data_IF_415349394415
#
_entry.id   IF_415349394415
#
_cell.length_a   1.000
_cell.length_b   1.000
_cell.length_c   1.000
_cell.angle_alpha   90.00
_cell.angle_beta   90.00
_cell.angle_gamma   90.00
#
_symmetry.space_group_name_H-M   'P 1'
#
loop_
_entity.id
_entity.type
_entity.pdbx_description
1 polymer ?
#
# COMPACT_ATOMS: atom_id res chain seq x y z
N UNK A 1 -35.26 8.57 -17.08
CA UNK A 1 -33.95 8.15 -17.41
C UNK A 1 -33.51 9.75 -16.79
N UNK A 2 -32.42 9.98 -16.00
CA UNK A 2 -32.32 11.58 -15.43
C UNK A 2 -30.78 11.28 -16.48
N UNK A 3 -30.60 12.33 -17.13
CA UNK A 3 -29.06 12.47 -17.91
C UNK A 3 -28.42 13.46 -16.72
N UNK A 4 -27.68 12.80 -16.41
CA UNK A 4 -26.26 13.81 -15.30
C UNK A 4 -26.12 14.86 -16.16
N UNK A 5 -25.98 15.89 -15.77
CA UNK A 5 -25.88 17.16 -16.29
C UNK A 5 -24.00 17.15 -16.52
N UNK A 6 -23.42 16.46 -15.58
CA UNK A 6 -21.52 16.14 -16.33
C UNK A 6 -21.48 14.98 -16.54
N UNK A 7 -20.51 14.59 -16.74
CA UNK A 7 -19.71 13.79 -16.89
C UNK A 7 -18.16 13.81 -16.78
N UNK A 8 -17.25 12.80 -16.51
CA UNK A 8 -15.81 13.02 -15.33
C UNK A 8 -15.30 13.45 -16.56
N UNK A 9 -14.14 14.52 -16.06
CA UNK A 9 -13.41 14.75 -16.82
C UNK A 9 -11.91 13.70 -16.75
N UNK A 10 -11.27 13.53 -17.68
CA UNK A 10 -10.48 12.22 -18.14
C UNK A 10 -9.02 12.59 -18.26
N UNK A 11 -8.01 12.51 -17.37
CA UNK A 11 -6.72 12.54 -17.76
C UNK A 11 -5.92 11.79 -18.76
N UNK A 12 -4.79 12.73 -19.54
CA UNK A 12 -3.69 11.47 -20.82
C UNK A 12 -2.82 11.17 -19.59
N UNK A 13 -2.13 10.52 -19.96
CA UNK A 13 -0.67 9.83 -19.56
C UNK A 13 0.48 11.02 -19.71
N UNK A 14 0.95 11.25 -18.75
CA UNK A 14 2.63 11.78 -18.49
C UNK A 14 3.40 11.09 -19.22
N UNK A 15 4.55 11.64 -19.91
CA UNK A 15 6.19 10.95 -20.06
C UNK A 15 6.79 10.57 -19.10
N UNK A 16 6.64 11.33 -18.31
CA UNK A 16 7.07 11.37 -17.18
C UNK A 16 7.05 12.28 -16.03
N UNK A 17 7.86 12.09 -14.54
CA UNK A 17 7.10 13.02 -13.45
C UNK A 17 7.86 14.78 -13.80
N UNK A 18 6.91 15.62 -13.16
CA UNK A 18 7.79 16.64 -13.56
C UNK A 18 7.01 17.56 -12.41
N UNK A 19 8.09 18.85 -12.48
CA UNK A 19 7.50 20.01 -11.28
C UNK A 19 7.05 20.96 -12.32
N UNK A 20 5.68 21.59 -12.02
CA UNK A 20 6.02 23.30 -12.54
C UNK A 20 4.54 24.18 -11.76
N UNK A 21 5.20 25.06 -11.63
CA UNK A 21 4.49 26.42 -10.58
C UNK A 21 2.79 26.78 -11.22
N UNK A 22 2.28 26.34 -12.54
CA UNK A 22 0.91 26.43 -13.23
C UNK A 22 0.55 25.24 -12.47
N UNK A 23 1.19 23.89 -12.02
CA UNK A 23 0.09 23.27 -11.69
C UNK A 23 0.16 22.41 -10.26
N UNK A 24 -0.71 21.88 -9.99
CA UNK A 24 -0.90 20.86 -8.45
C UNK A 24 -0.80 19.52 -9.10
N UNK A 25 -0.34 18.70 -7.75
CA UNK A 25 -0.51 17.55 -8.03
C UNK A 25 -1.15 16.71 -6.81
N UNK A 26 -1.46 15.77 -6.93
CA UNK A 26 -2.85 14.83 -6.38
C UNK A 26 -2.30 13.40 -6.23
N UNK A 27 -2.58 12.77 -4.81
CA UNK A 27 -2.35 11.55 -5.12
C UNK A 27 -3.62 11.01 -5.90
N UNK A 28 -2.97 10.22 -7.04
CA UNK A 28 -3.91 9.28 -7.86
C UNK A 28 -4.25 8.13 -7.17
N UNK A 29 -5.47 7.99 -6.39
CA UNK A 29 -6.28 7.33 -5.51
C UNK A 29 -6.64 5.69 -5.97
N UNK A 30 -6.75 4.58 -6.00
CA UNK A 30 -6.96 3.23 -6.38
C UNK A 30 -8.57 2.69 -5.69
N UNK A 31 -9.57 3.52 -6.65
CA UNK A 31 -10.53 3.65 -5.97
C UNK A 31 -11.38 3.84 -7.05
N UNK A 32 -13.04 4.29 -7.33
CA UNK A 32 -13.73 4.38 -7.63
C UNK A 32 -14.12 5.89 -8.48
N UNK A 33 -14.29 6.53 -9.25
CA UNK A 33 -14.53 7.64 -9.87
C UNK A 33 -16.31 7.89 -9.50
N UNK A 34 -16.48 8.78 -8.70
CA UNK A 34 -18.13 9.13 -8.30
C UNK A 34 -18.48 10.62 -8.50
N UNK A 35 -19.49 11.46 -9.08
CA UNK A 35 -20.17 12.17 -9.13
C UNK A 35 -21.05 12.86 -7.96
N UNK A 36 -21.17 13.90 -7.59
CA UNK A 36 -21.88 13.89 -6.14
C UNK A 36 -22.80 14.49 -6.40
N UNK A 37 -24.22 14.69 -6.24
CA UNK A 37 -25.21 15.80 -6.47
C UNK A 37 -25.70 15.99 -4.87
N UNK A 38 -25.72 17.32 -4.46
CA UNK A 38 -26.38 17.88 -2.93
C UNK A 38 -26.97 19.08 -2.94
N UNK A 39 -28.68 18.57 -3.08
CA UNK A 39 -29.60 19.41 -3.29
C UNK A 39 -30.95 18.92 -2.24
N UNK A 40 -31.72 18.89 -3.51
CA UNK A 40 -33.32 18.97 -2.56
C UNK A 40 -32.98 17.02 -1.50
N UNK A 41 -31.93 16.36 -2.34
CA UNK A 41 -31.62 15.37 -2.19
C UNK A 41 -30.07 15.10 -2.16
N UNK A 42 -29.44 13.79 -1.71
CA UNK A 42 -28.42 13.50 -1.97
C UNK A 42 -28.16 12.05 -3.25
N UNK A 43 -27.26 12.29 -4.32
CA UNK A 43 -27.14 11.24 -5.26
C UNK A 43 -25.74 11.12 -5.30
N UNK A 44 -25.14 10.11 -5.67
CA UNK A 44 -23.58 9.88 -5.34
C UNK A 44 -23.84 8.65 -6.64
N UNK A 45 -22.96 8.87 -8.02
CA UNK A 45 -23.15 8.43 -8.98
C UNK A 45 -21.79 7.85 -9.62
N UNK A 46 -21.79 6.44 -10.78
CA UNK A 46 -20.45 6.69 -10.61
C UNK A 46 -20.07 6.37 -12.38
N UNK A 47 -19.34 6.58 -12.71
CA UNK A 47 -18.84 7.25 -14.34
C UNK A 47 -20.05 7.07 -15.29
N UNK A 48 -20.74 5.73 -15.57
CA UNK A 48 -21.71 5.17 -15.73
C UNK A 48 -23.28 5.20 -15.49
N UNK A 49 -23.65 6.22 -14.61
CA UNK A 49 -24.52 6.78 -13.64
C UNK A 49 -24.94 5.67 -13.03
N UNK A 50 -24.17 4.98 -12.44
CA UNK A 50 -24.81 3.63 -11.43
C UNK A 50 -25.07 4.69 -9.93
N UNK A 51 -26.50 4.39 -9.47
CA UNK A 51 -26.35 4.80 -7.69
C UNK A 51 -25.43 4.28 -7.27
N UNK A 52 -24.50 4.82 -6.36
CA UNK A 52 -23.36 4.37 -5.32
C UNK A 52 -23.66 4.46 -3.81
N UNK A 53 -24.96 4.97 -3.76
CA UNK A 53 -25.04 5.76 -2.14
C UNK A 53 -26.05 3.72 -1.12
N UNK A 54 -26.52 3.58 -2.01
CA UNK A 54 -27.07 2.97 -1.99
C UNK A 54 -25.97 1.39 -1.56
N UNK A 55 -24.52 0.81 -1.90
CA UNK A 55 -23.47 0.82 -1.96
C UNK A 55 -22.55 0.71 -0.49
N UNK A 56 -22.36 2.43 -0.64
CA UNK A 56 -21.87 3.25 0.52
C UNK A 56 -22.55 4.20 1.70
N UNK A 57 -23.48 3.39 2.23
CA UNK A 57 -24.30 4.31 2.75
C UNK A 57 -23.87 5.14 3.88
N UNK A 58 -22.97 4.97 4.61
CA UNK A 58 -21.70 6.05 4.78
C UNK A 58 -21.69 7.38 4.45
N UNK A 59 -21.48 7.05 3.16
CA UNK A 59 -21.20 8.50 2.33
C UNK A 59 -22.27 9.28 2.40
N UNK A 60 -23.66 8.60 3.02
CA UNK A 60 -24.74 10.43 3.45
C UNK A 60 -24.52 10.78 4.13
N UNK A 61 -23.40 10.99 5.10
CA UNK A 61 -23.33 12.15 5.91
C UNK A 61 -22.53 13.43 4.57
N UNK A 62 -22.46 13.28 3.26
CA UNK A 62 -22.23 14.56 2.55
C UNK A 62 -23.10 15.49 2.31
N UNK A 63 -24.65 15.05 2.66
CA UNK A 63 -25.73 15.84 2.46
C UNK A 63 -25.87 16.61 3.88
N UNK A 64 -25.35 16.73 5.05
CA UNK A 64 -24.62 17.25 5.91
C UNK A 64 -23.66 18.33 6.05
N UNK A 65 -22.76 18.46 5.10
CA UNK A 65 -21.57 18.44 4.81
C UNK A 65 -21.12 20.04 3.94
N UNK A 66 -22.21 19.69 2.48
CA UNK A 66 -22.47 20.60 1.18
C UNK A 66 -23.57 21.00 1.49
N UNK A 67 -23.98 22.12 0.73
CA UNK A 67 -25.24 22.36 0.08
C UNK A 67 -25.54 22.96 -1.14
N UNK A 68 -25.87 22.46 -2.15
CA UNK A 68 -26.69 22.72 -3.28
C UNK A 68 -25.23 23.05 -4.34
N UNK A 69 -24.82 21.90 -4.49
CA UNK A 69 -23.22 21.23 -4.72
C UNK A 69 -23.26 20.44 -5.66
N UNK A 70 -22.14 20.29 -6.92
CA UNK A 70 -22.25 19.00 -7.46
C UNK A 70 -20.74 18.96 -7.48
N UNK A 71 -20.02 18.14 -7.33
CA UNK A 71 -19.11 17.33 -6.64
C UNK A 71 -18.22 16.26 -7.57
N UNK A 72 -17.17 16.52 -8.16
CA UNK A 72 -16.17 15.61 -8.80
C UNK A 72 -14.81 14.92 -7.58
N UNK A 73 -15.43 13.36 -7.39
CA UNK A 73 -14.42 12.81 -6.30
C UNK A 73 -14.62 11.33 -6.67
N UNK A 74 -13.39 10.60 -5.87
CA UNK A 74 -13.02 9.04 -6.03
C UNK A 74 -13.47 8.64 -4.48
N UNK A 75 -14.34 7.65 -4.81
CA UNK A 75 -14.37 6.77 -3.73
C UNK A 75 -13.49 5.62 -3.16
N UNK A 76 -12.45 5.38 -2.13
CA UNK A 76 -11.50 4.65 -1.66
C UNK A 76 -12.08 3.95 -0.35
N UNK A 77 -11.86 2.79 -0.54
CA UNK A 77 -11.36 2.26 1.29
C UNK A 77 -10.08 1.88 1.48
N UNK A 78 -9.63 2.30 3.07
CA UNK A 78 -8.24 1.79 3.53
C UNK A 78 -8.51 0.73 4.32
N UNK A 79 -7.31 0.08 4.23
CA UNK A 79 -7.23 -1.36 4.97
C UNK A 79 -5.80 -0.85 5.97
N UNK A 80 -5.88 -0.53 6.58
CA UNK A 80 -4.61 -0.06 8.07
C UNK A 80 -3.22 0.83 6.67
N UNK A 81 -4.42 1.63 6.41
CA UNK A 81 -4.10 3.34 5.99
C UNK A 81 -3.21 2.84 4.67
N UNK A 82 -3.74 2.32 3.90
CA UNK A 82 -3.63 1.83 2.74
C UNK A 82 -4.33 1.53 1.75
N UNK A 83 -4.77 1.97 0.57
CA UNK A 83 -5.73 1.58 -0.45
C UNK A 83 -5.91 0.39 -0.71
N UNK A 84 -7.32 -0.37 -0.66
CA UNK A 84 -7.48 -1.52 -1.02
C UNK A 84 -8.62 -1.62 -2.04
N UNK A 85 -8.03 -1.43 -3.30
CA UNK A 85 -9.35 -1.24 -4.12
C UNK A 85 -10.20 -2.73 -4.45
N UNK A 86 -9.66 -4.03 -3.60
CA UNK A 86 -10.23 -5.24 -4.17
C UNK A 86 -11.46 -5.30 -3.18
N UNK A 87 -11.78 -4.40 -1.81
CA UNK A 87 -12.46 -4.31 -0.92
C UNK A 87 -13.39 -2.98 -1.72
N UNK A 88 -13.13 -2.20 -2.59
CA UNK A 88 -14.55 -0.93 -2.97
C UNK A 88 -14.86 -2.27 -4.42
N UNK A 89 -14.45 -3.12 -4.96
CA UNK A 89 -14.80 -4.05 -5.79
C UNK A 89 -15.77 -5.10 -5.16
N UNK A 90 -15.59 -5.59 -4.29
CA UNK A 90 -16.05 -6.41 -3.84
C UNK A 90 -17.90 -5.86 -3.09
N UNK A 91 -17.52 -5.03 -2.40
CA UNK A 91 -18.66 -3.94 -2.28
C UNK A 91 -19.80 -3.76 -3.36
N UNK A 92 -19.15 -3.28 -4.77
CA UNK A 92 -19.73 -2.88 -5.49
C UNK A 92 -20.66 -4.07 -6.10
N UNK A 93 -20.01 -5.87 -5.97
CA UNK A 93 -20.77 -7.23 -6.40
C UNK A 93 -21.99 -7.69 -5.36
N UNK A 94 -21.96 -6.73 -4.08
CA UNK A 94 -22.88 -7.59 -3.14
C UNK A 94 -24.74 -6.86 -3.83
N UNK A 95 -25.36 -7.55 -3.16
CA UNK A 95 -26.58 -7.40 -2.77
C UNK A 95 -26.98 -5.47 -2.63
N UNK A 96 -27.97 -5.30 -2.77
CA UNK A 96 -28.45 -4.18 -2.42
C UNK A 96 -29.92 -3.86 -0.90
N UNK A 97 -29.84 -5.11 -0.19
CA UNK A 97 -30.82 -5.02 0.14
C UNK A 97 -30.42 -5.18 1.59
N UNK A 98 -28.96 -5.29 2.08
CA UNK A 98 -28.58 -5.53 3.13
C UNK A 98 -27.78 -4.22 3.49
N UNK A 99 -27.67 -3.33 3.89
CA UNK A 99 -27.16 -2.10 3.86
C UNK A 99 -26.58 -2.36 5.48
N UNK A 100 -27.13 -3.10 6.56
CA UNK A 100 -26.51 -3.57 8.07
C UNK A 100 -25.08 -4.37 7.52
N UNK A 101 -25.56 -5.82 7.02
CA UNK A 101 -24.03 -6.39 6.41
C UNK A 101 -22.99 -6.16 5.82
N UNK A 102 -23.29 -4.90 4.86
CA UNK A 102 -22.14 -3.93 4.49
C UNK A 102 -21.28 -3.65 5.12
N UNK A 103 -21.76 -2.98 6.02
CA UNK A 103 -21.34 -2.05 6.97
C UNK A 103 -20.31 -2.57 8.22
N UNK A 104 -20.84 -4.29 8.64
CA UNK A 104 -20.45 -5.34 9.65
C UNK A 104 -19.61 -6.20 8.81
N UNK A 105 -19.49 -6.33 7.59
CA UNK A 105 -18.64 -6.85 7.05
C UNK A 105 -17.14 -6.53 6.39
N UNK A 106 -17.20 -5.19 5.73
CA UNK A 106 -16.04 -4.21 5.40
C UNK A 106 -15.53 -3.13 5.69
N UNK A 107 -14.52 -2.52 5.84
CA UNK A 107 -13.77 -1.46 6.23
C UNK A 107 -14.56 -0.33 5.35
N UNK A 108 -15.00 0.81 5.93
CA UNK A 108 -16.06 2.09 5.78
C UNK A 108 -15.30 2.61 4.58
N UNK A 109 -15.82 3.12 3.65
CA UNK A 109 -15.40 4.00 2.21
C UNK A 109 -15.13 5.23 2.70
N UNK A 110 -14.19 6.25 1.95
CA UNK A 110 -13.57 7.52 1.60
C UNK A 110 -14.35 7.91 0.72
N UNK A 111 -14.97 9.16 0.52
CA UNK A 111 -14.81 9.97 -0.56
C UNK A 111 -14.20 11.20 -0.38
N UNK A 112 -13.28 11.22 -1.31
CA UNK A 112 -12.03 12.37 -1.47
C UNK A 112 -12.89 12.89 -2.55
N UNK A 113 -12.68 14.02 -2.06
CA UNK A 113 -13.40 15.25 -3.31
C UNK A 113 -12.56 15.96 -3.34
N UNK A 114 -11.92 16.54 -5.09
CA UNK A 114 -11.43 17.00 -5.58
C UNK A 114 -11.52 18.00 -6.65
N UNK A 115 -12.72 18.19 -7.05
CA UNK A 115 -13.31 18.94 -7.68
C UNK A 115 -14.74 19.64 -7.61
N UNK A 116 -15.19 20.80 -8.01
CA UNK A 116 -16.04 21.31 -7.74
C UNK A 116 -17.07 21.97 -9.13
N UNK A 117 -18.66 21.16 -9.35
CA UNK A 117 -18.88 21.60 -10.97
C UNK A 117 -20.16 22.30 -10.99
N UNK A 118 -20.61 22.39 -9.76
CA UNK A 118 -21.67 23.34 -9.47
C UNK A 118 -21.86 23.76 -8.18
N UNK A 119 -22.11 25.23 -7.58
CA UNK A 119 -22.43 25.60 -6.46
C UNK A 119 -23.89 26.63 -6.54
N UNK A 120 -25.32 26.44 -5.47
CA UNK A 120 -25.98 27.08 -6.04
C UNK A 120 -26.60 27.36 -7.30
N UNK A 121 -26.80 26.23 -8.07
CA UNK A 121 -27.22 26.11 -9.13
C UNK A 121 -26.57 26.76 -10.44
N UNK A 122 -25.36 27.57 -10.28
CA UNK A 122 -24.29 27.64 -11.11
C UNK A 122 -23.33 26.82 -11.44
N UNK A 123 -23.34 26.91 -12.40
CA UNK A 123 -21.84 26.04 -13.27
C UNK A 123 -20.50 26.84 -13.22
N UNK A 124 -19.81 26.03 -12.40
CA UNK A 124 -18.51 26.65 -12.48
C UNK A 124 -16.82 25.84 -13.17
N UNK A 125 -17.65 25.24 -13.85
CA UNK A 125 -17.15 24.26 -14.85
C UNK A 125 -16.00 25.16 -15.87
N UNK A 126 -16.41 26.41 -16.06
CA UNK A 126 -15.85 27.18 -16.76
C UNK A 126 -14.63 28.11 -16.10
N UNK A 127 -14.84 28.10 -15.36
CA UNK A 127 -13.86 28.81 -13.97
C UNK A 127 -12.43 27.59 -13.78
N UNK A 128 -11.01 28.67 -13.85
CA UNK A 128 -9.36 28.33 -13.63
C UNK A 128 -10.17 27.25 -12.62
N UNK A 129 -8.96 26.34 -12.29
CA UNK A 129 -9.22 25.30 -11.46
C UNK A 129 -8.83 25.82 -10.47
N UNK A 130 -8.10 26.94 -10.16
CA UNK A 130 -7.70 27.35 -8.72
C UNK A 130 -8.84 28.10 -8.06
N UNK A 131 -9.65 28.98 -9.11
CA UNK A 131 -10.99 29.20 -8.85
C UNK A 131 -11.70 28.23 -7.99
N UNK A 132 -11.86 27.15 -8.76
CA UNK A 132 -13.04 26.53 -8.77
C UNK A 132 -12.78 24.81 -7.12
N UNK A 133 -11.22 24.94 -7.28
CA UNK A 133 -10.26 25.00 -6.01
C UNK A 133 -11.01 25.36 -4.55
N UNK A 134 -10.77 26.94 -4.13
CA UNK A 134 -11.30 27.97 -3.98
C UNK A 134 -12.72 28.12 -3.20
N UNK A 135 -13.69 27.71 -4.53
CA UNK A 135 -14.98 27.27 -3.84
C UNK A 135 -15.28 26.31 -3.56
N UNK A 136 -14.64 25.24 -3.42
CA UNK A 136 -14.76 23.83 -2.74
C UNK A 136 -14.47 23.75 -1.77
N UNK A 137 -13.30 24.64 -1.30
CA UNK A 137 -12.88 24.77 0.27
C UNK A 137 -13.41 25.12 0.87
N UNK A 138 -14.74 26.33 0.44
CA UNK A 138 -15.77 27.30 1.23
C UNK A 138 -17.15 26.29 0.96
N UNK A 139 -17.38 25.47 0.19
CA UNK A 139 -18.36 24.88 -0.16
C UNK A 139 -18.57 23.35 0.75
N UNK A 140 -17.80 22.64 1.08
CA UNK A 140 -17.67 21.89 1.48
C UNK A 140 -16.88 21.37 2.92
N UNK A 141 -17.58 20.86 3.52
CA UNK A 141 -16.78 20.38 4.86
C UNK A 141 -16.50 19.42 4.80
N UNK A 142 -15.43 19.22 5.70
CA UNK A 142 -14.52 17.58 5.84
C UNK A 142 -15.44 16.99 6.93
N UNK A 143 -15.77 15.54 6.79
CA UNK A 143 -16.74 14.68 7.97
C UNK A 143 -15.48 13.59 8.04
N UNK A 144 -16.43 12.59 8.49
CA UNK A 144 -15.90 11.65 8.82
C UNK A 144 -15.06 10.32 7.42
N UNK A 145 -16.22 10.09 7.06
CA UNK A 145 -16.09 9.77 5.87
C UNK A 145 -15.89 10.49 4.55
N UNK A 146 -16.23 11.61 4.25
CA UNK A 146 -16.06 12.66 2.95
C UNK A 146 -14.89 13.60 3.41
N UNK A 147 -13.64 13.60 2.62
CA UNK A 147 -12.21 14.66 2.99
C UNK A 147 -12.02 15.31 1.36
N UNK A 148 -11.24 16.58 1.31
CA UNK A 148 -10.81 16.89 0.31
C UNK A 148 -9.81 16.38 -0.08
N UNK A 149 -9.20 16.60 -1.25
CA UNK A 149 -7.79 16.50 -1.53
C UNK A 149 -7.22 17.38 -1.05
N UNK A 150 -5.95 17.09 -0.52
CA UNK A 150 -5.23 18.26 -0.23
C UNK A 150 -4.00 18.10 -1.31
N UNK A 151 -3.86 19.10 -2.65
CA UNK A 151 -2.84 19.56 -3.44
C UNK A 151 -1.12 19.93 -3.23
N UNK A 152 -0.58 19.33 -3.71
CA UNK A 152 0.66 20.01 -3.87
C UNK A 152 0.77 21.34 -5.23
N UNK A 153 1.57 22.11 -4.56
CA UNK A 153 1.98 23.36 -6.18
C UNK A 153 2.89 23.04 -6.47
N UNK A 154 3.42 22.95 -7.68
CA UNK A 154 4.97 23.22 -7.88
C UNK A 154 5.40 22.15 -7.64
N UNK A 155 5.50 21.26 -7.04
CA UNK A 155 6.77 20.27 -6.47
C UNK A 155 6.24 18.63 -6.81
N UNK A 156 5.85 18.60 -8.02
CA UNK A 156 4.95 17.16 -8.36
C UNK A 156 6.66 16.02 -9.03
N UNK A 157 7.68 16.13 -8.62
CA UNK A 157 8.70 15.24 -8.61
C UNK A 157 9.10 14.70 -7.47
N UNK A 158 8.96 15.96 -6.38
CA UNK A 158 9.18 15.46 -5.04
C UNK A 158 7.64 14.41 -4.70
N UNK A 159 6.87 14.97 -4.94
CA UNK A 159 5.76 14.41 -4.15
C UNK A 159 5.24 13.16 -5.14
N UNK A 160 5.80 13.02 -6.23
CA UNK A 160 5.64 11.92 -6.78
C UNK A 160 6.60 10.35 -6.05
N UNK A 161 7.87 11.13 -5.96
CA UNK A 161 8.38 10.13 -5.66
C UNK A 161 8.33 9.94 -3.74
N UNK A 162 7.73 10.52 -3.16
CA UNK A 162 6.95 10.74 -1.92
C UNK A 162 6.04 9.37 -2.06
N UNK A 163 5.09 9.50 -3.12
CA UNK A 163 3.92 8.65 -2.64
C UNK A 163 4.07 7.35 -3.41
N UNK A 164 5.16 7.26 -4.32
CA UNK A 164 5.68 5.73 -4.75
C UNK A 164 6.45 5.10 -3.73
N UNK A 165 7.06 6.18 -2.53
CA UNK A 165 7.66 5.69 -1.19
C UNK A 165 6.75 5.15 -0.73
N UNK A 166 5.51 5.19 -0.76
CA UNK A 166 4.15 5.04 0.16
C UNK A 166 3.52 3.64 -0.36
N UNK A 167 4.09 3.39 -1.25
CA UNK A 167 3.53 2.72 -2.35
C UNK A 167 1.66 2.81 -2.83
N UNK A 168 1.59 4.16 -3.37
CA UNK A 168 0.62 4.56 -4.35
C UNK A 168 0.80 4.05 -5.86
N UNK A 169 -0.06 4.39 -6.27
CA UNK A 169 0.16 3.94 -7.79
C UNK A 169 1.06 5.68 -8.61
N UNK A 170 0.68 6.59 -8.09
CA UNK A 170 1.11 7.32 -8.65
C UNK A 170 0.16 8.92 -8.30
N UNK A 171 0.56 9.93 -9.10
CA UNK A 171 -0.21 11.07 -9.16
C UNK A 171 -1.01 11.81 -10.21
N UNK A 172 -2.09 12.66 -10.51
CA UNK A 172 -2.54 13.70 -10.77
C UNK A 172 -2.07 14.78 -10.80
N UNK A 173 -1.52 15.01 -11.78
CA UNK A 173 -1.11 16.63 -12.17
C UNK A 173 -2.54 17.19 -13.12
N UNK A 174 -2.85 18.84 -12.03
CA UNK A 174 -3.78 19.51 -13.01
C UNK A 174 -3.34 20.49 -12.79
N UNK A 175 -3.51 21.07 -14.48
CA UNK A 175 -3.19 23.10 -14.82
C UNK A 175 -4.48 23.65 -13.67
N UNK A 176 -3.76 24.55 -12.94
CA UNK A 176 -4.28 25.46 -12.23
C UNK A 176 -5.62 26.48 -13.02
N UNK A 177 -4.71 26.72 -14.22
CA UNK A 177 -5.52 27.77 -15.21
C UNK A 177 -6.77 26.76 -16.33
N UNK A 178 -7.05 25.90 -16.08
CA UNK A 178 -7.83 25.05 -17.04
C UNK A 178 -9.23 24.71 -16.32
N UNK A 179 -9.89 25.29 -17.53
CA UNK A 179 -11.69 24.88 -17.01
C UNK A 179 -11.76 23.12 -17.07
N UNK A 180 -12.87 23.01 -16.35
CA UNK A 180 -13.00 21.74 -16.35
C UNK A 180 -13.56 20.85 -17.77
N UNK A 181 -13.52 19.88 -18.45
CA UNK A 181 -13.82 19.61 -19.58
C UNK A 181 -14.98 18.13 -19.52
N UNK A 182 -16.05 18.64 -19.47
CA UNK A 182 -16.91 16.98 -19.32
C UNK A 182 -16.80 15.88 -20.20
N UNK A 183 -16.60 14.62 -19.87
CA UNK A 183 -15.82 13.79 -20.86
C UNK A 183 -14.98 13.64 -21.39
N UNK A 184 -14.07 14.63 -21.36
CA UNK A 184 -12.92 15.00 -22.26
C UNK A 184 -12.03 14.24 -21.58
N UNK A 185 -11.02 13.59 -22.25
CA UNK A 185 -9.79 12.93 -21.90
C UNK A 185 -8.63 14.29 -22.33
N UNK A 186 -8.25 15.28 -21.41
CA UNK A 186 -7.35 17.05 -21.64
C UNK A 186 -5.77 16.07 -21.59
N UNK A 187 -5.38 17.01 -21.97
CA UNK A 187 -3.91 17.31 -21.32
C UNK A 187 -3.70 17.86 -20.31
N UNK A 188 -4.64 19.06 -19.97
CA UNK A 188 -4.44 19.62 -18.86
C UNK A 188 -4.69 18.77 -17.25
N UNK A 189 -4.91 17.94 -17.50
CA UNK A 189 -5.28 16.86 -16.79
C UNK A 189 -4.23 15.47 -16.74
N UNK A 190 -2.85 15.12 -15.92
CA UNK A 190 -1.99 14.42 -16.26
C UNK A 190 -1.65 13.25 -15.15
N UNK A 191 -2.24 11.71 -15.71
CA UNK A 191 -1.82 11.15 -14.54
C UNK A 191 -0.18 10.51 -14.90
N UNK A 192 0.53 10.61 -13.70
CA UNK A 192 1.96 10.40 -13.92
C UNK A 192 1.78 8.86 -12.69
N UNK A 193 2.06 7.70 -13.24
CA UNK A 193 2.21 6.54 -12.82
C UNK A 193 2.99 5.56 -12.67
N UNK A 194 3.85 5.85 -11.52
CA UNK A 194 5.21 4.43 -11.93
C UNK A 194 4.59 2.97 -12.17
N UNK A 195 5.29 2.84 -12.79
CA UNK A 195 4.93 1.27 -13.34
C UNK A 195 6.86 0.90 -12.57
N UNK A 196 6.12 -0.18 -11.25
CA UNK A 196 7.37 -0.70 -10.34
C UNK A 196 7.90 -1.56 -11.59
N UNK A 197 9.18 -1.76 -11.07
CA UNK A 197 10.13 -2.40 -11.83
C UNK A 197 11.15 -3.28 -11.20
N UNK A 198 11.33 -4.87 -11.39
CA UNK A 198 12.24 -5.09 -10.41
C UNK A 198 12.96 -5.99 -11.34
N UNK A 199 14.58 -6.54 -11.35
CA UNK A 199 15.26 -7.14 -11.94
C UNK A 199 15.13 -8.68 -11.64
N UNK A 200 15.29 -9.68 -12.18
CA UNK A 200 14.18 -10.90 -11.78
C UNK A 200 15.51 -11.99 -12.78
N UNK A 201 15.73 -13.17 -11.90
CA UNK A 201 16.09 -14.21 -12.74
C UNK A 201 15.33 -15.42 -13.77
N UNK A 202 15.92 -15.61 -14.65
CA UNK A 202 15.17 -16.43 -15.86
C UNK A 202 15.44 -17.87 -15.53
N UNK A 203 14.72 -18.87 -14.94
CA UNK A 203 14.79 -19.92 -14.15
C UNK A 203 14.14 -21.20 -15.25
N UNK A 204 13.53 -20.90 -16.26
CA UNK A 204 13.01 -21.52 -17.23
C UNK A 204 12.14 -20.44 -18.12
N UNK A 205 11.92 -21.51 -19.03
CA UNK A 205 10.68 -20.79 -20.43
C UNK A 205 9.56 -21.57 -20.53
N UNK A 206 8.46 -21.51 -20.85
CA UNK A 206 7.46 -22.32 -21.62
C UNK A 206 7.19 -22.04 -22.77
N UNK A 207 7.03 -23.13 -23.75
CA UNK A 207 6.67 -23.39 -25.47
C UNK A 207 5.43 -22.06 -25.73
N UNK A 208 6.12 -21.66 -26.67
CA UNK A 208 4.84 -21.02 -27.42
C UNK A 208 4.03 -21.57 -28.17
N UNK A 209 2.73 -21.38 -28.42
CA UNK A 209 1.50 -21.57 -28.97
C UNK A 209 1.29 -20.89 -30.34
N UNK A 210 0.55 -21.88 -31.33
CA UNK A 210 -0.12 -21.06 -32.33
C UNK A 210 1.75 -20.84 -33.33
N UNK A 211 1.11 -19.46 -33.74
CA UNK A 211 1.91 -18.66 -34.17
C UNK A 211 3.05 -18.34 -33.77
N UNK A 212 3.30 -18.43 -32.45
CA UNK A 212 4.47 -18.63 -31.62
C UNK A 212 5.72 -19.99 -31.54
N UNK A 213 4.94 -21.12 -32.35
CA UNK A 213 5.39 -22.71 -31.92
C UNK A 213 7.13 -22.67 -31.86
N UNK A 214 7.38 -21.90 -32.44
CA UNK A 214 8.72 -22.13 -32.66
C UNK A 214 9.33 -21.09 -31.91
N UNK A 215 9.01 -20.39 -31.03
CA UNK A 215 9.90 -19.49 -29.47
C UNK A 215 9.42 -19.57 -28.53
N UNK A 216 9.44 -19.19 -27.89
CA UNK A 216 9.02 -19.36 -26.02
C UNK A 216 7.97 -18.49 -25.78
N UNK A 217 6.81 -18.70 -24.78
CA UNK A 217 5.25 -18.46 -24.62
C UNK A 217 5.46 -17.30 -23.69
N UNK A 218 6.49 -17.97 -22.57
CA UNK A 218 6.75 -17.12 -21.84
C UNK A 218 8.12 -17.19 -20.96
N UNK A 219 8.74 -16.31 -20.06
CA UNK A 219 9.99 -16.70 -19.29
C UNK A 219 9.19 -16.93 -17.61
N UNK A 220 9.90 -17.92 -16.94
CA UNK A 220 9.53 -18.24 -15.84
C UNK A 220 10.74 -17.54 -14.38
N UNK A 221 10.33 -16.69 -14.02
CA UNK A 221 10.38 -15.76 -13.11
C UNK A 221 11.50 -15.53 -11.60
N UNK A 222 12.39 -15.71 -11.25
CA UNK A 222 12.67 -15.89 -9.62
C UNK A 222 13.53 -14.46 -9.09
N UNK A 223 13.15 -14.66 -7.85
CA UNK A 223 13.92 -13.54 -6.92
C UNK A 223 14.69 -14.55 -6.10
N UNK A 224 15.96 -14.13 -4.86
CA UNK A 224 16.12 -15.10 -3.94
C UNK A 224 16.30 -14.41 -2.53
N UNK A 225 15.48 -15.18 -1.73
CA UNK A 225 15.40 -14.64 -0.69
C UNK A 225 16.61 -15.02 0.42
N UNK A 226 17.77 -14.66 0.63
CA UNK A 226 19.05 -15.29 1.77
C UNK A 226 19.70 -16.40 0.90
N UNK A 227 19.66 -16.53 -0.59
CA UNK A 227 20.42 -17.22 -1.30
C UNK A 227 19.28 -18.65 -1.78
N UNK A 228 17.87 -18.65 -1.00
CA UNK A 228 16.89 -19.42 -1.61
C UNK A 228 16.16 -18.79 -2.95
N UNK A 229 15.69 -19.54 -4.04
CA UNK A 229 14.91 -18.94 -5.18
C UNK A 229 13.81 -18.91 -4.76
N UNK A 230 12.50 -18.27 -5.02
CA UNK A 230 11.51 -17.87 -4.76
C UNK A 230 10.90 -17.33 -6.38
N UNK A 231 9.51 -18.12 -6.55
CA UNK A 231 8.54 -17.88 -7.75
C UNK A 231 8.33 -16.60 -8.04
N UNK A 232 8.71 -15.69 -8.60
CA UNK A 232 8.44 -14.43 -8.99
C UNK A 232 7.15 -14.10 -9.96
N UNK A 233 6.79 -15.31 -10.42
CA UNK A 233 6.28 -15.58 -11.74
C UNK A 233 6.51 -15.67 -13.38
N UNK A 234 5.24 -15.30 -14.35
CA UNK A 234 5.88 -15.59 -15.47
C UNK A 234 5.71 -14.18 -16.19
N UNK A 235 6.46 -14.06 -17.19
CA UNK A 235 6.73 -12.66 -18.46
C UNK A 235 6.51 -13.28 -19.72
N UNK A 236 5.08 -13.20 -19.98
CA UNK A 236 4.96 -13.77 -21.61
C UNK A 236 4.70 -12.20 -22.58
N UNK A 237 4.56 -11.02 -22.11
CA UNK A 237 4.39 -10.01 -23.09
C UNK A 237 5.61 -8.55 -22.77
N UNK A 238 5.89 -7.93 -23.45
CA UNK A 238 6.70 -7.10 -23.36
C UNK A 238 8.00 -7.00 -24.59
N UNK A 239 7.68 -8.24 -25.34
CA UNK A 239 8.68 -8.55 -26.45
C UNK A 239 8.19 -8.21 -27.56
N UNK A 240 8.79 -7.64 -28.33
CA UNK A 240 9.19 -7.76 -29.84
C UNK A 240 9.94 -8.83 -30.98
N UNK A 241 9.01 -9.28 -31.71
CA UNK A 241 9.53 -10.48 -32.60
C UNK A 241 11.32 -11.04 -32.85
N UNK A 242 11.86 -9.65 -33.14
CA UNK A 242 13.21 -9.97 -32.84
C UNK A 242 13.90 -10.36 -31.33
N UNK A 243 13.08 -9.76 -30.87
CA UNK A 243 13.54 -10.10 -29.43
C UNK A 243 13.43 -11.28 -28.97
N UNK A 244 12.77 -11.62 -29.17
CA UNK A 244 12.03 -13.14 -29.13
C UNK A 244 12.92 -14.37 -29.53
N UNK A 245 13.32 -13.64 -30.45
CA UNK A 245 14.47 -14.74 -31.74
C UNK A 245 16.07 -14.55 -30.56
N UNK A 246 16.36 -13.56 -30.73
CA UNK A 246 17.72 -13.20 -29.94
C UNK A 246 17.82 -13.54 -28.56
N UNK A 247 16.19 -13.79 -27.85
CA UNK A 247 16.42 -14.47 -26.39
C UNK A 247 16.29 -15.56 -26.36
N UNK A 248 15.22 -16.21 -27.48
CA UNK A 248 15.70 -17.73 -27.94
C UNK A 248 16.67 -18.56 -27.63
N UNK A 249 17.85 -18.02 -28.74
CA UNK A 249 19.13 -18.42 -28.82
C UNK A 249 19.86 -18.43 -27.64
N UNK A 250 19.74 -17.60 -26.63
CA UNK A 250 19.97 -17.33 -25.12
C UNK A 250 19.63 -18.50 -24.23
N UNK A 251 18.23 -19.11 -24.76
CA UNK A 251 17.57 -20.04 -23.91
C UNK A 251 17.97 -21.71 -23.82
N UNK A 252 18.61 -22.11 -25.19
CA UNK A 252 19.61 -23.40 -25.61
C UNK A 252 19.82 -24.14 -24.57
N UNK A 253 20.45 -23.57 -23.32
CA UNK A 253 21.21 -24.16 -22.57
C UNK A 253 20.34 -25.02 -21.68
N UNK A 254 20.45 -26.51 -21.47
CA UNK A 254 19.47 -27.26 -20.44
C UNK A 254 20.62 -27.30 -19.38
N UNK A 255 19.57 -26.98 -18.62
CA UNK A 255 19.59 -26.60 -17.16
C UNK A 255 19.25 -27.69 -15.97
N UNK A 256 19.89 -26.94 -14.64
CA UNK A 256 19.60 -27.80 -13.51
C UNK A 256 17.84 -28.07 -13.41
N UNK A 257 17.40 -29.09 -12.41
CA UNK A 257 16.13 -29.00 -12.26
C UNK A 257 15.54 -28.08 -11.63
N UNK A 258 13.89 -28.12 -11.71
CA UNK A 258 13.30 -26.85 -11.18
C UNK A 258 14.27 -26.76 -9.41
N UNK A 259 13.86 -25.52 -8.73
CA UNK A 259 13.61 -25.28 -7.17
C UNK A 259 12.68 -26.01 -7.09
N UNK A 260 13.01 -26.18 -5.20
CA UNK A 260 11.81 -26.84 -5.09
C UNK A 260 10.88 -26.26 -4.75
N UNK A 261 8.89 -26.81 -4.95
CA UNK A 261 8.20 -26.45 -4.75
C UNK A 261 7.48 -25.59 -6.37
N UNK A 262 8.57 -25.72 -6.96
CA UNK A 262 7.95 -25.27 -8.70
C UNK A 262 7.27 -25.86 -9.27
N UNK A 263 6.60 -27.33 -9.18
CA UNK A 263 6.57 -28.07 -9.86
C UNK A 263 5.23 -28.11 -10.42
N UNK A 264 4.67 -27.10 -9.92
CA UNK A 264 2.61 -27.11 -9.96
C UNK A 264 2.56 -25.61 -10.82
N UNK A 265 3.86 -25.56 -11.69
CA UNK A 265 3.53 -23.76 -12.78
C UNK A 265 3.25 -24.19 -13.90
N UNK A 266 1.45 -23.91 -14.40
CA UNK A 266 0.96 -24.18 -15.41
C UNK A 266 2.11 -23.94 -16.98
N UNK A 267 2.16 -25.36 -17.37
CA UNK A 267 2.93 -25.13 -18.96
C UNK A 267 3.69 -26.15 -18.63
N UNK A 268 4.58 -26.72 -19.82
CA UNK A 268 5.25 -27.47 -20.12
C UNK A 268 6.56 -26.72 -20.02
N UNK A 269 7.36 -26.33 -18.64
CA UNK A 269 8.38 -25.67 -18.29
C UNK A 269 9.65 -26.24 -19.03
N UNK A 270 11.06 -25.67 -19.93
CA UNK A 270 12.02 -25.60 -20.23
C UNK A 270 13.21 -25.41 -19.26
N UNK A 271 13.53 -26.09 -17.91
CA UNK A 271 14.39 -25.59 -17.21
C UNK A 271 16.02 -24.79 -17.69
N UNK A 272 16.51 -23.97 -17.27
CA UNK A 272 17.88 -23.75 -17.39
C UNK A 272 18.45 -23.15 -16.41
N UNK A 273 19.67 -22.84 -16.66
CA UNK A 273 20.97 -22.11 -15.70
C UNK A 273 20.36 -20.75 -15.36
N UNK A 274 20.18 -20.80 -14.35
CA UNK A 274 19.95 -18.79 -13.95
C UNK A 274 20.76 -18.51 -13.74
N UNK A 275 21.29 -17.72 -14.81
CA UNK A 275 22.57 -16.76 -15.21
C UNK A 275 21.86 -15.57 -15.98
N UNK A 276 20.82 -16.05 -16.69
CA UNK A 276 20.00 -14.56 -17.35
C UNK A 276 19.18 -13.59 -16.32
N UNK A 277 19.52 -12.60 -16.27
CA UNK A 277 18.82 -11.53 -15.42
C UNK A 277 17.86 -10.65 -16.36
N UNK A 278 16.96 -9.74 -16.18
CA UNK A 278 16.21 -9.27 -16.94
C UNK A 278 15.03 -8.74 -16.25
N UNK A 279 14.91 -7.11 -16.75
CA UNK A 279 14.26 -6.31 -15.96
C UNK A 279 12.45 -6.40 -16.50
N UNK A 280 11.78 -6.62 -15.61
CA UNK A 280 10.31 -6.84 -15.62
C UNK A 280 9.47 -5.75 -15.03
N UNK A 281 9.00 -5.13 -15.39
CA UNK A 281 7.45 -3.90 -15.31
C UNK A 281 6.09 -4.62 -14.93
N UNK A 282 5.52 -4.36 -13.87
CA UNK A 282 3.96 -4.97 -13.19
C UNK A 282 3.55 -3.77 -12.53
N UNK A 283 2.08 -4.35 -12.95
CA UNK A 283 0.83 -3.50 -11.94
C UNK A 283 0.86 -3.72 -10.26
N UNK A 284 1.23 -5.20 -9.96
CA UNK A 284 1.27 -5.31 -8.40
C UNK A 284 2.26 -6.14 -8.07
N UNK A 285 2.46 -6.87 -6.82
CA UNK A 285 2.73 -7.75 -6.48
C UNK A 285 1.25 -8.87 -5.51
N UNK A 286 1.41 -10.16 -5.92
CA UNK A 286 0.06 -10.63 -5.28
C UNK A 286 0.54 -11.17 -3.51
N UNK A 287 -0.34 -11.89 -3.06
CA UNK A 287 -0.37 -12.11 -1.33
C UNK A 287 0.88 -13.20 -1.61
N UNK A 288 1.04 -13.46 -2.42
CA UNK A 288 1.92 -14.97 -2.98
C UNK A 288 3.21 -14.40 -3.52
N UNK A 289 3.47 -13.14 -3.76
CA UNK A 289 4.84 -12.70 -4.05
C UNK A 289 5.00 -12.77 -5.50
N UNK A 290 3.68 -12.86 -5.98
CA UNK A 290 3.61 -12.94 -7.62
C UNK A 290 3.42 -12.06 -8.03
N UNK A 291 4.44 -11.39 -9.48
CA UNK A 291 4.04 -10.19 -9.95
C UNK A 291 2.31 -10.18 -11.24
N UNK A 292 1.62 -9.43 -10.78
CA UNK A 292 1.17 -9.21 -11.73
C UNK A 292 1.14 -8.59 -12.83
N UNK A 293 0.12 -8.38 -14.32
CA UNK A 293 0.49 -8.23 -15.05
C UNK A 293 1.88 -7.67 -15.31
N UNK A 294 2.77 -8.83 -15.04
CA UNK A 294 4.62 -8.41 -15.63
C UNK A 294 4.34 -8.36 -17.26
N UNK A 295 5.31 -7.17 -17.45
CA UNK A 295 5.97 -6.85 -18.67
C UNK A 295 7.48 -6.65 -18.84
N UNK A 296 8.17 -7.46 -20.08
CA UNK A 296 9.67 -7.58 -20.10
C UNK A 296 9.55 -5.91 -20.47
N UNK A 297 11.28 -5.84 -20.05
CA UNK A 297 11.53 -3.91 -20.08
C UNK A 297 12.65 -4.31 -20.66
N UNK A 298 13.76 -5.00 -20.43
CA UNK A 298 15.44 -5.44 -20.89
C UNK A 298 15.89 -6.54 -20.44
N UNK A 299 17.01 -7.01 -20.68
CA UNK A 299 17.83 -7.98 -20.29
C UNK A 299 19.11 -7.26 -19.60
N UNK A 300 19.58 -7.88 -18.59
CA UNK A 300 20.55 -6.90 -17.69
C UNK A 300 21.62 -7.69 -17.30
N UNK A 301 22.86 -7.87 -18.15
CA UNK A 301 23.93 -8.61 -18.82
C UNK A 301 24.62 -8.07 -17.76
N UNK A 302 24.59 -7.23 -17.00
CA UNK A 302 25.48 -6.42 -16.22
C UNK A 302 25.27 -6.84 -15.14
N UNK A 303 24.16 -7.55 -14.22
CA UNK A 303 23.89 -7.69 -13.27
C UNK A 303 24.03 -8.92 -12.59
N UNK A 304 24.77 -9.42 -11.48
CA UNK A 304 24.17 -10.46 -10.96
C UNK A 304 23.30 -11.64 -10.82
N UNK A 305 23.10 -12.70 -11.25
CA UNK A 305 21.89 -13.71 -10.43
C UNK A 305 21.37 -13.34 -9.31
N UNK A 306 22.46 -13.74 -8.00
CA UNK A 306 22.33 -13.44 -6.90
C UNK A 306 22.14 -12.21 -6.52
N UNK A 307 22.16 -11.02 -7.09
CA UNK A 307 22.00 -9.71 -5.93
C UNK A 307 19.99 -9.46 -6.65
N UNK A 308 19.78 -10.59 -7.79
CA UNK A 308 18.28 -9.98 -8.16
C UNK A 308 17.42 -10.56 -6.72
N UNK A 309 17.63 -10.02 -5.77
CA UNK A 309 16.51 -10.58 -4.35
C UNK A 309 15.21 -10.24 -3.95
N UNK A 310 14.69 -10.38 -3.43
CA UNK A 310 13.23 -10.00 -2.63
C UNK A 310 12.99 -8.70 -2.13
N UNK A 311 14.07 -8.13 -1.97
CA UNK A 311 14.25 -7.05 -1.51
C UNK A 311 13.85 -5.80 -2.25
N UNK A 312 14.12 -6.29 -3.97
CA UNK A 312 13.65 -5.32 -4.17
C UNK A 312 12.11 -4.98 -4.45
N UNK A 313 11.45 -6.09 -3.83
CA UNK A 313 9.78 -6.29 -3.94
C UNK A 313 9.23 -6.10 -2.52
N UNK A 314 9.96 -6.60 -1.67
CA UNK A 314 9.66 -6.43 -0.04
C UNK A 314 9.34 -5.29 0.45
N UNK A 315 7.91 -5.08 1.13
CA UNK A 315 7.65 -3.55 1.34
C UNK A 315 8.02 -2.65 2.85
N UNK A 316 8.82 -3.37 3.21
CA UNK A 316 9.54 -1.82 4.06
C UNK A 316 10.02 -3.24 5.34
N UNK A 317 11.30 -3.11 4.92
CA UNK A 317 12.59 -3.02 6.31
C UNK A 317 13.86 -2.58 5.99
N UNK A 318 13.89 -1.21 5.35
CA UNK A 318 14.80 -1.06 4.48
C UNK A 318 15.99 -0.45 5.47
N UNK A 319 16.26 0.60 6.58
CA UNK A 319 16.72 0.12 7.95
C UNK A 319 17.18 -0.67 8.41
N UNK A 320 16.16 -1.72 8.71
CA UNK A 320 16.34 -2.58 9.62
C UNK A 320 17.34 -3.57 8.91
N UNK A 321 17.29 -3.93 8.11
CA UNK A 321 18.23 -4.67 6.74
C UNK A 321 19.62 -4.19 6.57
N UNK A 322 19.58 -3.04 6.63
CA UNK A 322 20.57 -1.98 6.09
C UNK A 322 21.47 -2.17 7.68
N UNK A 323 20.95 -2.58 8.74
CA UNK A 323 21.76 -2.34 10.02
C UNK A 323 21.86 -3.74 10.72
N UNK A 324 22.08 -4.92 9.58
CA UNK A 324 21.91 -6.49 9.58
C UNK A 324 23.10 -7.29 8.83
N UNK A 325 23.45 -7.74 8.88
CA UNK A 325 24.36 -8.73 8.21
C UNK A 325 24.10 -10.32 8.43
N UNK A 326 22.94 -10.55 7.70
CA UNK A 326 22.49 -11.47 7.95
C UNK A 326 23.16 -12.96 6.95
N UNK A 327 24.36 -12.84 6.91
CA UNK A 327 25.55 -13.72 6.97
C UNK A 327 25.64 -14.25 7.93
N UNK A 328 25.78 -13.38 9.18
CA UNK A 328 26.26 -13.36 10.46
C UNK A 328 24.90 -13.17 11.42
N UNK A 329 23.76 -13.27 11.46
CA UNK A 329 22.73 -13.20 12.40
C UNK A 329 21.82 -14.29 11.93
N UNK A 330 21.18 -14.41 12.81
CA UNK A 330 20.28 -15.53 12.39
C UNK A 330 18.44 -14.68 12.70
N UNK A 331 18.98 -13.38 12.80
CA UNK A 331 17.79 -12.73 12.68
C UNK A 331 17.09 -12.83 11.55
N UNK A 332 15.83 -12.52 11.35
CA UNK A 332 14.81 -13.21 10.12
C UNK A 332 15.31 -11.59 8.69
N UNK A 333 15.41 -12.10 7.86
CA UNK A 333 15.57 -11.06 6.73
C UNK A 333 14.18 -10.20 6.38
N UNK A 334 13.27 -11.12 6.42
CA UNK A 334 12.09 -10.22 5.92
C UNK A 334 11.48 -11.22 4.85
N UNK A 335 10.85 -12.16 4.78
CA UNK A 335 10.69 -12.98 4.16
C UNK A 335 9.32 -12.43 3.51
N UNK A 336 8.47 -13.12 2.01
CA UNK A 336 7.07 -13.35 1.63
C UNK A 336 6.52 -13.11 3.28
N UNK A 337 6.09 -12.67 4.18
CA UNK A 337 4.66 -12.95 5.27
C UNK A 337 3.92 -13.26 4.12
N UNK A 338 3.39 -14.82 4.04
CA UNK A 338 1.93 -15.25 3.86
C UNK A 338 1.24 -14.38 5.34
N UNK A 339 0.43 -12.84 4.64
CA UNK A 339 -0.36 -12.19 5.90
C UNK A 339 -0.80 -12.62 6.93
N UNK A 340 0.25 -12.42 8.07
CA UNK A 340 0.07 -12.28 9.66
C UNK A 340 -0.78 -11.54 9.69
N UNK A 341 -1.86 -11.50 10.01
CA UNK A 341 -3.33 -10.51 10.36
C UNK A 341 -2.54 -9.64 11.16
N UNK A 342 -3.23 -8.26 10.39
CA UNK A 342 -3.50 -7.00 11.74
C UNK A 342 -4.06 -7.14 12.29
N UNK A 343 -3.61 -6.84 13.26
CA UNK A 343 -4.06 -7.00 15.07
C UNK A 343 -3.54 -8.32 15.88
N UNK A 344 -1.83 -8.86 15.66
CA UNK A 344 -0.97 -9.34 16.57
C UNK A 344 -0.06 -8.25 16.92
N UNK A 345 0.53 -8.73 18.09
CA UNK A 345 1.54 -8.22 19.19
C UNK A 345 2.29 -8.88 20.02
N UNK A 346 4.09 -8.50 19.68
CA UNK A 346 4.86 -9.26 20.49
C UNK A 346 5.59 -8.84 21.82
N UNK A 347 5.67 -9.56 22.48
CA UNK A 347 6.66 -8.75 24.02
C UNK A 347 8.10 -9.65 23.70
N UNK A 348 9.21 -8.65 23.39
CA UNK A 348 10.73 -9.32 23.47
C UNK A 348 11.31 -9.16 24.08
N UNK A 349 11.69 -9.28 25.43
CA UNK A 349 12.57 -9.37 25.93
C UNK A 349 14.14 -8.96 25.33
N UNK A 350 15.16 -8.12 25.18
CA UNK A 350 16.08 -8.25 24.81
C UNK A 350 17.67 -7.69 26.40
N UNK A 351 18.26 -9.09 26.20
CA UNK A 351 19.24 -8.95 26.89
C UNK A 351 20.46 -8.21 26.42
N UNK A 352 20.16 -6.99 25.45
CA UNK A 352 21.80 -6.41 24.62
C UNK A 352 22.76 -5.81 25.60
N UNK A 353 23.76 -4.76 25.15
CA UNK A 353 24.43 -4.07 25.96
C UNK A 353 23.23 -3.16 27.33
N UNK A 354 22.21 -2.56 26.92
CA UNK A 354 21.29 -2.37 27.44
C UNK A 354 19.88 -2.90 27.45
N UNK A 355 19.71 -3.73 28.83
CA UNK A 355 18.64 -4.97 29.10
C UNK A 355 17.16 -3.84 28.56
N UNK A 356 16.47 -4.43 27.79
CA UNK A 356 15.18 -3.36 27.55
C UNK A 356 14.37 -4.59 27.40
N UNK A 357 12.65 -4.47 26.93
CA UNK A 357 11.78 -5.31 26.32
C UNK A 357 11.45 -4.14 25.42
N UNK A 358 11.30 -5.46 23.87
CA UNK A 358 10.77 -4.81 22.72
C UNK A 358 9.79 -5.06 22.24
N UNK A 359 8.72 -4.16 22.56
CA UNK A 359 6.89 -4.29 22.03
C UNK A 359 7.00 -3.59 20.99
N UNK A 360 6.45 -4.72 19.74
CA UNK A 360 6.09 -4.33 18.49
C UNK A 360 4.25 -4.75 18.57
N UNK A 361 3.99 -4.24 17.25
CA UNK A 361 2.27 -4.38 16.82
C UNK A 361 2.68 -4.56 15.83
N UNK A 362 1.90 -5.90 14.77
CA UNK A 362 1.79 -6.33 13.80
C UNK A 362 0.61 -4.97 12.64
N UNK A 363 1.16 -4.20 12.29
CA UNK A 363 0.42 -2.87 11.60
C UNK A 363 0.82 -2.60 10.03
N UNK A 364 0.05 -2.53 9.33
CA UNK A 364 0.53 -2.03 7.94
C UNK A 364 1.65 -2.73 7.09
N UNK A 365 1.79 -3.96 7.18
CA UNK A 365 2.74 -5.11 6.85
C UNK A 365 4.12 -5.25 7.58
N UNK A 366 4.14 -4.47 8.62
CA UNK A 366 5.76 -4.52 9.14
C UNK A 366 5.04 -4.57 10.49
N UNK A 367 6.44 -4.89 11.55
CA UNK A 367 6.48 -4.63 13.38
C UNK A 367 6.61 -3.14 13.56
N UNK A 368 5.44 -2.39 14.02
CA UNK A 368 5.70 -1.38 14.23
C UNK A 368 6.33 -1.91 16.11
N UNK A 369 7.55 -1.14 16.42
CA UNK A 369 8.45 -1.33 17.46
C UNK A 369 8.88 -0.49 18.21
N UNK A 370 9.14 -0.81 19.86
CA UNK A 370 9.43 0.42 20.67
C UNK A 370 10.14 -0.60 21.44
N UNK A 371 11.64 0.19 21.77
CA UNK A 371 12.28 -0.38 23.12
C UNK A 371 11.85 0.13 24.27
N UNK A 372 11.45 -0.41 25.44
CA UNK A 372 10.88 -0.06 26.38
C UNK A 372 11.81 -0.23 27.85
N UNK A 373 13.05 0.44 28.17
CA UNK A 373 13.59 -0.25 29.44
C UNK A 373 13.41 -0.95 30.34
N UNK A 374 12.50 -0.38 30.99
CA UNK A 374 12.21 -0.66 32.49
C UNK A 374 10.29 -1.41 32.12
N UNK A 375 10.59 -2.04 31.19
CA UNK A 375 9.59 -3.07 30.71
C UNK A 375 7.59 -2.48 30.90
N UNK A 376 7.17 -3.18 30.44
CA UNK A 376 5.71 -2.45 29.86
C UNK A 376 4.73 -2.56 31.11
N UNK A 377 3.99 -1.41 31.59
CA UNK A 377 3.40 -0.65 32.38
C UNK A 377 2.81 -1.76 33.12
N UNK A 378 2.53 -2.05 34.30
CA UNK A 378 1.78 -3.56 34.55
C UNK A 378 0.33 -3.11 35.73
N UNK A 379 0.63 -1.64 36.46
CA UNK A 379 -0.21 -1.38 37.03
C UNK A 379 -0.96 0.19 35.94
N UNK A 380 -2.09 -0.22 36.37
CA UNK A 380 -3.60 1.35 36.04
C UNK A 380 -2.69 2.45 35.93
N UNK A 381 -2.35 3.67 35.34
CA UNK A 381 -1.53 4.67 35.71
C UNK A 381 -0.08 4.51 35.57
N UNK A 382 0.41 3.53 35.67
CA UNK A 382 1.88 3.65 35.63
C UNK A 382 1.93 4.05 33.97
N UNK A 383 3.74 4.90 33.32
CA UNK A 383 3.86 5.30 32.56
C UNK A 383 5.11 4.77 32.56
N UNK A 384 5.77 4.23 31.18
CA UNK A 384 7.15 4.00 30.71
C UNK A 384 7.52 4.42 29.56
N UNK A 385 9.00 4.99 29.67
CA UNK A 385 9.67 5.08 28.39
C UNK A 385 9.25 4.15 27.29
N UNK A 386 9.48 4.60 26.13
CA UNK A 386 9.00 3.69 24.79
C UNK A 386 10.18 4.61 23.61
N UNK A 387 11.40 3.75 23.38
CA UNK A 387 12.15 4.36 22.15
C UNK A 387 11.43 3.53 20.75
N UNK A 388 11.05 5.16 20.02
CA UNK A 388 10.35 4.19 18.93
C UNK A 388 11.81 3.64 18.24
N UNK A 389 12.00 2.50 17.98
CA UNK A 389 12.82 1.79 16.82
C UNK A 389 12.43 1.80 15.36
N UNK A 390 13.41 1.12 14.34
CA UNK A 390 12.94 1.06 13.09
C UNK A 390 12.03 -0.46 13.21
N UNK A 391 11.28 -0.14 12.21
CA UNK A 391 10.25 -1.29 11.97
C UNK A 391 10.67 -2.78 11.51
N UNK A 392 10.25 -3.27 11.68
CA UNK A 392 11.05 -5.14 11.69
C UNK A 392 10.14 -5.99 10.69
N UNK A 393 10.39 -6.75 10.02
CA UNK A 393 9.60 -7.39 9.15
C UNK A 393 8.59 -8.31 9.92
N UNK A 394 7.64 -8.95 9.43
CA UNK A 394 6.27 -9.51 10.00
C UNK A 394 6.69 -10.60 10.97
N UNK A 395 7.96 -11.29 9.94
CA UNK A 395 8.24 -12.65 10.54
C UNK A 395 9.44 -12.55 11.64
N UNK A 396 9.77 -11.15 12.25
CA UNK A 396 10.68 -11.02 13.46
C UNK A 396 9.62 -11.42 14.38
N UNK A 397 8.63 -11.33 14.83
CA UNK A 397 7.83 -11.21 15.48
C UNK A 397 7.50 -13.06 16.14
N UNK A 398 8.08 -14.47 15.79
CA UNK A 398 8.34 -15.03 15.89
C UNK A 398 9.69 -15.65 16.60
N UNK A 399 10.74 -14.56 16.04
CA UNK A 399 12.44 -14.55 16.43
C UNK A 399 12.58 -14.67 17.88
N UNK A 400 13.22 -15.84 18.23
CA UNK A 400 14.00 -16.19 19.65
C UNK A 400 15.30 -16.72 19.17
N UNK A 401 16.02 -16.02 19.79
CA UNK A 401 18.19 -16.84 20.08
C UNK A 401 18.81 -15.43 20.08
N UNK A 402 19.74 -15.74 20.01
CA UNK A 402 21.27 -14.96 20.43
C UNK A 402 21.74 -14.36 18.92
N UNK A 403 21.71 -12.75 19.03
CA UNK A 403 22.33 -11.80 18.13
C UNK A 403 23.56 -11.68 18.63
N UNK A 404 24.46 -12.40 17.46
CA UNK A 404 26.01 -12.48 17.97
C UNK A 404 26.88 -11.21 18.32
N UNK A 405 27.67 -11.08 19.02
CA UNK A 405 28.69 -10.12 19.47
C UNK A 405 29.18 -9.67 18.08
N UNK A 406 29.07 -8.40 17.94
CA UNK A 406 29.83 -7.15 17.15
C UNK A 406 28.26 -6.82 15.76
N UNK A 407 27.39 -7.89 15.93
CA UNK A 407 26.10 -7.37 15.23
C UNK A 407 25.43 -6.21 15.69
N UNK A 408 24.36 -5.74 15.38
CA UNK A 408 23.94 -4.43 15.64
C UNK A 408 22.51 -5.03 15.98
N UNK A 409 22.45 -4.50 17.93
CA UNK A 409 21.38 -5.52 19.16
C UNK A 409 22.51 -6.82 19.69
N UNK A 410 23.89 -6.86 19.21
CA UNK A 410 24.05 -7.84 20.15
C UNK A 410 23.02 -8.62 21.50
N UNK A 411 23.30 -9.44 21.87
CA UNK A 411 22.18 -10.01 22.82
C UNK A 411 21.01 -11.32 22.49
N UNK A 412 20.66 -11.66 23.57
CA UNK A 412 19.84 -12.84 23.75
C UNK A 412 18.11 -11.68 23.59
N UNK A 413 17.35 -12.41 22.49
CA UNK A 413 15.91 -12.37 22.52
C UNK A 413 15.37 -13.32 23.07
N UNK A 414 14.13 -13.38 23.71
CA UNK A 414 13.75 -14.27 24.20
C UNK A 414 11.81 -13.81 23.96
N UNK A 415 10.89 -14.04 23.79
CA UNK A 415 9.75 -13.85 23.45
C UNK A 415 8.79 -14.04 25.33
N UNK A 416 8.24 -12.99 25.68
CA UNK A 416 7.50 -12.92 26.44
C UNK A 416 6.58 -13.24 27.13
N UNK A 417 5.73 -12.28 25.86
CA UNK A 417 4.50 -12.39 25.39
C UNK A 417 4.08 -12.53 24.23
N UNK A 418 2.81 -12.69 23.68
CA UNK A 418 2.38 -12.29 22.14
C UNK A 418 0.99 -12.98 22.14
N UNK A 419 -0.07 -12.27 21.31
CA UNK A 419 -1.30 -12.29 21.37
C UNK A 419 -2.04 -11.14 20.33
N UNK A 420 -3.35 -11.02 20.24
CA UNK A 420 -4.22 -10.22 19.75
C UNK A 420 -3.77 -9.16 19.79
N UNK A 421 -4.24 -8.19 19.33
CA UNK A 421 -4.17 -6.89 19.96
C UNK A 421 -5.52 -5.65 19.11
N UNK A 422 -6.31 -5.31 19.29
CA UNK A 422 -7.42 -4.45 18.90
C UNK A 422 -6.73 -2.96 18.97
N UNK A 423 -6.78 -2.11 17.54
CA UNK A 423 -6.48 -0.88 17.69
C UNK A 423 -7.91 -0.14 18.05
N UNK A 424 -7.78 0.85 18.73
CA UNK A 424 -8.70 1.82 18.93
C UNK A 424 -8.52 3.08 18.79
N UNK A 425 -6.89 3.57 18.38
CA UNK A 425 -6.89 4.58 18.11
C UNK A 425 -5.12 4.80 17.34
N UNK A 426 -5.15 5.08 16.02
CA UNK A 426 -3.46 4.84 15.41
C UNK A 426 -3.82 6.15 14.77
N UNK A 427 -3.27 7.42 15.69
CA UNK A 427 -2.69 8.26 15.55
C UNK A 427 -1.00 8.65 15.05
N UNK A 428 -0.77 9.65 14.22
CA UNK A 428 1.06 10.00 14.29
C UNK A 428 1.05 10.08 15.48
N UNK A 429 1.13 10.71 16.51
CA UNK A 429 1.34 11.09 17.99
C UNK A 429 0.64 10.16 19.03
N UNK A 430 -0.60 9.10 18.77
CA UNK A 430 -1.24 8.40 19.92
C UNK A 430 -1.38 7.13 18.83
N UNK A 431 -1.17 6.03 20.09
CA UNK A 431 -1.89 4.93 18.70
C UNK A 431 -2.49 4.56 20.70
N UNK A 432 -3.60 3.68 20.73
CA UNK A 432 -4.08 3.26 21.47
C UNK A 432 -4.97 1.79 21.43
N UNK A 433 -4.74 0.60 21.82
CA UNK A 433 -4.74 -0.58 21.72
C UNK A 433 -5.31 -1.42 22.82
N UNK A 434 -6.10 -2.71 22.54
CA UNK A 434 -6.64 -3.33 23.51
C UNK A 434 -5.68 -4.59 23.14
N UNK A 435 -4.72 -5.22 24.43
CA UNK A 435 -4.11 -6.22 24.24
C UNK A 435 -4.96 -7.35 24.83
N UNK A 436 -4.55 -8.54 23.70
CA UNK A 436 -5.43 -9.72 24.27
C UNK A 436 -4.23 -10.77 24.49
N UNK A 437 -2.99 -10.56 25.21
CA UNK A 437 -2.03 -11.45 25.35
C UNK A 437 -2.19 -12.56 26.49
N UNK A 438 -1.18 -12.96 26.79
CA UNK A 438 -1.19 -14.41 27.92
C UNK A 438 -0.61 -12.95 28.99
N UNK A 439 0.18 -12.80 29.22
CA UNK A 439 0.51 -11.79 30.43
C UNK A 439 0.35 -9.93 30.36
N UNK A 440 0.31 -9.31 29.02
CA UNK A 440 -0.21 -8.15 28.86
C UNK A 440 -1.72 -8.41 27.62
N UNK A 441 -2.81 -8.07 28.92
CA UNK A 441 -4.27 -7.50 29.04
C UNK A 441 -4.89 -6.45 28.92
N UNK A 442 -5.74 -5.98 28.51
CA UNK A 442 -6.40 -4.68 28.59
C UNK A 442 -6.05 -3.67 27.82
N UNK A 443 -6.15 -2.48 28.25
CA UNK A 443 -6.23 -1.09 27.44
C UNK A 443 -4.31 -0.10 27.53
N UNK A 444 -3.96 -0.10 26.46
CA UNK A 444 -2.91 0.44 26.47
C UNK A 444 -2.38 1.43 25.56
N UNK A 445 -1.88 2.71 25.99
CA UNK A 445 -1.69 3.67 25.13
C UNK A 445 -0.54 4.09 25.20
N UNK A 446 0.16 4.73 23.59
CA UNK A 446 1.26 5.44 23.30
C UNK A 446 1.68 6.39 23.20
N UNK A 447 1.55 7.46 23.85
CA UNK A 447 1.88 9.05 23.13
C UNK A 447 3.26 9.35 23.16
N UNK A 448 3.28 10.22 22.06
CA UNK A 448 5.11 10.77 21.80
C UNK A 448 5.23 12.18 22.69
N UNK A 449 6.05 11.96 22.87
CA UNK A 449 6.79 12.51 24.10
C UNK A 449 7.38 14.16 23.13
N UNK A 450 7.38 15.26 22.87
CA UNK A 450 7.85 16.08 21.86
C UNK A 450 9.44 16.61 22.58
N UNK A 451 9.55 16.98 23.98
CA UNK A 451 10.45 17.17 24.81
C UNK A 451 11.77 16.02 24.55
N UNK A 452 11.67 15.01 24.36
CA UNK A 452 12.40 13.74 24.16
C UNK A 452 13.14 13.26 22.77
N UNK A 453 12.43 14.54 22.18
CA UNK A 453 12.99 14.33 20.37
C UNK A 453 11.51 13.19 20.00
N UNK A 454 12.03 12.69 18.14
CA UNK A 454 11.35 12.49 17.31
C UNK A 454 10.96 11.45 18.35
N UNK A 455 11.47 10.37 18.66
CA UNK A 455 11.50 8.78 18.68
C UNK A 455 10.75 8.65 20.33
N UNK A 456 11.11 9.63 20.83
CA UNK A 456 10.48 9.21 22.52
C UNK A 456 9.06 9.41 22.44
N UNK A 457 8.36 8.16 22.87
CA UNK A 457 7.40 7.82 23.65
C UNK A 457 6.81 7.27 24.94
N UNK A 458 5.46 7.85 25.47
CA UNK A 458 5.30 6.98 26.48
C UNK A 458 4.36 6.29 26.50
N UNK A 459 4.66 5.09 27.36
CA UNK A 459 3.62 3.84 26.90
C UNK A 459 2.82 3.88 28.60
N UNK A 460 1.74 3.50 28.54
CA UNK A 460 0.39 3.58 29.73
C UNK A 460 -0.28 2.54 29.71
N UNK A 461 -0.69 2.15 31.09
CA UNK A 461 -1.92 1.25 31.13
C UNK A 461 -2.90 2.01 31.43
N UNK A 462 -4.10 1.47 30.93
CA UNK A 462 -5.55 2.84 31.08
C UNK A 462 -6.15 1.65 32.36
N UNK A 463 -7.24 2.68 33.24
CA UNK A 463 -7.96 2.07 34.25
C UNK A 463 -9.09 1.74 33.61
N UNK A 464 -9.73 1.71 32.54
CA UNK A 464 -10.86 1.59 32.10
C UNK A 464 -10.75 -0.19 31.89
N UNK A 465 -11.25 -1.45 32.29
CA UNK A 465 -11.77 -2.38 31.50
C UNK A 465 -12.81 -2.34 30.82
N UNK A 466 -12.81 -3.19 30.17
CA UNK A 466 -13.55 -3.24 28.69
C UNK A 466 -14.95 -3.72 29.66
N UNK A 467 -16.25 -2.91 29.52
CA UNK A 467 -17.42 -3.36 30.13
C UNK A 467 -18.31 -2.80 31.23
N UNK A 468 -18.68 -1.10 30.98
CA UNK A 468 -19.49 -0.84 31.81
C UNK A 468 -20.65 -0.33 31.42
N UNK A 469 -21.56 -1.08 31.17
CA UNK A 469 -23.13 -1.07 30.65
C UNK A 469 -23.55 -0.57 32.27
N UNK A 470 -23.91 1.24 32.10
CA UNK A 470 -24.92 1.69 32.39
C UNK A 470 -25.52 2.60 31.56
#
# INVERSE_FOLDING_TARGET
MTLHRYAPMLARTATGPFSSEGWIFEIKWDGIRALASVGAGLSITSRTGRDLLSRFPELGELAGLARNVVLDGEIIVLKDGRPDFTAVLTRLQQDAGDRVAVAEQHPPATYVVFDILEQNGDPVIDRPLRERLGILQEAVQEGQYVVRSRPVAGEGERYYAAVLREGLEGVIAKDLESRYEPGVRSDRWLKIVGTPACDCVVFGFTRGKGRRSNTFGALVLGLYDSGTPVFAGKVGTGFTDAMQRSLAELLHRPGVPPPAGWDAIPGTVTWIDPVLVVTVKYKSITTAGRFRMPRFAGVRPDKDPQACTTDQIVRVAGEYRKKRDFSRTSEPGGGIATAQETGNFVLQEHASRHHHFDFRLAHGGVLVSWAVPKGMPKKAGDKRLAIRTEDHPPDYASFEGVIPDGEYGAGEVVIRDAGAYTPLVWEKDKIEVLLAGKVLRGRYVLVRFSRGGENAWLILRSQEDAGGTA
#
